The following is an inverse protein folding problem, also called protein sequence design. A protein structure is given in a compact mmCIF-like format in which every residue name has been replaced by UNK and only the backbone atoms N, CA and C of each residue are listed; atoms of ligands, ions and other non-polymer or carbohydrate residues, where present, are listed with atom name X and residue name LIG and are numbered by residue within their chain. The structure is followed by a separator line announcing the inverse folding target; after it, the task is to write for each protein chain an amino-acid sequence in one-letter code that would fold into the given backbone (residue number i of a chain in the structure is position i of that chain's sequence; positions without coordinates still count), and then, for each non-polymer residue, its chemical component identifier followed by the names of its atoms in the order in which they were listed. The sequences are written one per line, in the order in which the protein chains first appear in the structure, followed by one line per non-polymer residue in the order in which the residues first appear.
data_IF_510807030811
#
_entry.id   IF_510807030811
#
_cell.length_a   1.000
_cell.length_b   1.000
_cell.length_c   1.000
_cell.angle_alpha   90.00
_cell.angle_beta   90.00
_cell.angle_gamma   90.00
#
_symmetry.space_group_name_H-M   'P 1'
#
loop_
_entity.id
_entity.type
_entity.pdbx_description
1 polymer ?
#
# COMPACT_ATOMS: atom_id res chain seq x y z
N UNK A 1 18.52 13.55 1.44
CA UNK A 1 17.47 13.25 0.68
C UNK A 1 15.66 13.28 1.36
N UNK A 2 14.98 14.26 1.17
CA UNK A 2 13.83 14.00 1.99
C UNK A 2 12.52 13.71 0.91
N UNK A 3 11.72 12.94 1.31
CA UNK A 3 11.13 12.56 0.23
C UNK A 3 9.63 12.89 0.98
N UNK A 4 8.81 13.84 -0.01
CA UNK A 4 7.41 14.14 0.63
C UNK A 4 6.11 13.39 0.49
N UNK A 5 5.40 13.59 1.12
CA UNK A 5 3.97 12.71 0.46
C UNK A 5 3.46 12.45 -0.64
N UNK A 6 3.66 14.15 -1.56
CA UNK A 6 3.10 14.04 -2.79
C UNK A 6 4.26 13.38 -3.66
N UNK A 7 4.94 13.26 -3.04
CA UNK A 7 6.44 12.29 -4.22
C UNK A 7 5.93 11.27 -3.73
N UNK A 8 5.79 10.82 -2.69
CA UNK A 8 5.04 9.70 -2.44
C UNK A 8 3.79 9.37 -3.17
N UNK A 9 2.70 9.73 -3.28
CA UNK A 9 1.70 9.89 -4.24
C UNK A 9 2.08 9.53 -5.44
N UNK A 10 2.90 10.58 -5.98
CA UNK A 10 3.08 10.60 -7.42
C UNK A 10 3.87 8.79 -7.89
N UNK A 11 4.50 8.32 -6.69
CA UNK A 11 5.39 7.38 -7.03
C UNK A 11 3.94 6.18 -6.91
N UNK A 12 3.79 5.98 -6.23
CA UNK A 12 2.22 5.19 -5.83
C UNK A 12 1.49 5.51 -6.92
N UNK A 13 0.90 6.27 -7.80
CA UNK A 13 -0.03 6.09 -8.96
C UNK A 13 0.66 6.09 -10.38
N UNK A 14 2.10 5.90 -9.92
CA UNK A 14 2.69 5.07 -11.43
C UNK A 14 2.97 3.62 -10.75
N UNK A 15 3.08 3.22 -10.23
CA UNK A 15 3.36 2.01 -9.44
C UNK A 15 2.03 1.03 -10.15
N UNK A 16 0.62 1.81 -9.37
CA UNK A 16 -0.43 1.02 -9.45
C UNK A 16 -1.06 1.20 -10.94
N UNK A 17 -0.45 1.75 -11.89
CA UNK A 17 -0.66 2.46 -13.43
C UNK A 17 0.31 0.66 -14.16
N UNK A 18 1.55 0.68 -13.79
CA UNK A 18 2.27 -0.31 -14.14
C UNK A 18 2.27 -1.68 -13.52
N UNK A 19 1.60 -2.23 -12.31
CA UNK A 19 0.91 -3.21 -11.58
C UNK A 19 -0.30 -3.52 -12.62
N UNK A 20 -1.28 -3.03 -13.31
CA UNK A 20 -2.09 -3.70 -13.92
C UNK A 20 -1.51 -4.18 -14.89
N UNK A 21 -0.94 -3.43 -16.00
CA UNK A 21 0.12 -4.59 -17.06
C UNK A 21 0.57 -5.41 -16.62
N UNK A 22 1.63 -5.36 -15.61
CA UNK A 22 2.58 -6.26 -15.21
C UNK A 22 2.01 -8.03 -14.92
N UNK A 23 0.75 -7.35 -13.92
CA UNK A 23 0.32 -8.97 -13.16
C UNK A 23 -0.78 -9.45 -13.98
N UNK A 24 -1.23 -8.56 -14.99
CA UNK A 24 -2.19 -9.05 -16.32
C UNK A 24 -0.88 -10.48 -16.61
N UNK A 25 0.22 -9.50 -17.50
CA UNK A 25 1.17 -10.55 -17.84
C UNK A 25 1.41 -11.78 -17.56
N UNK A 26 2.23 -11.40 -16.07
CA UNK A 26 2.25 -12.36 -14.82
C UNK A 26 1.36 -13.63 -15.04
N UNK A 27 0.40 -13.13 -14.96
CA UNK A 27 -0.58 -14.31 -14.83
C UNK A 27 -1.10 -15.00 -16.04
N UNK A 28 -0.63 -14.63 -17.18
CA UNK A 28 -0.79 -15.22 -18.52
C UNK A 28 0.54 -15.71 -18.62
N UNK A 29 1.63 -15.21 -17.49
CA UNK A 29 2.64 -16.52 -18.24
C UNK A 29 3.08 -17.87 -16.84
N UNK A 30 1.49 -17.40 -16.17
CA UNK A 30 1.27 -19.01 -15.01
C UNK A 30 3.09 -18.40 -13.41
N UNK A 31 3.18 -17.10 -14.09
CA UNK A 31 3.91 -16.50 -12.72
C UNK A 31 3.44 -15.86 -11.78
N UNK A 32 1.73 -15.97 -11.45
CA UNK A 32 0.94 -14.89 -10.23
C UNK A 32 -0.35 -15.56 -10.53
N UNK A 33 -1.13 -15.82 -9.17
CA UNK A 33 -2.10 -15.97 -9.39
C UNK A 33 -3.04 -14.72 -9.58
N UNK A 34 -4.28 -14.68 -10.27
CA UNK A 34 -5.38 -13.75 -9.83
C UNK A 34 -5.50 -13.41 -8.65
N UNK A 35 -5.75 -13.82 -7.40
CA UNK A 35 -6.17 -13.43 -6.12
C UNK A 35 -4.73 -12.87 -5.43
N UNK A 36 -3.34 -13.38 -5.92
CA UNK A 36 -2.35 -12.67 -5.27
C UNK A 36 -2.13 -11.36 -6.01
N UNK A 37 -2.23 -11.11 -7.47
CA UNK A 37 -2.46 -9.77 -8.24
C UNK A 37 -3.72 -9.04 -7.61
N UNK A 38 -4.88 -9.66 -7.07
CA UNK A 38 -5.66 -8.97 -6.53
C UNK A 38 -5.67 -8.23 -5.00
N UNK A 39 -4.94 -9.41 -4.17
CA UNK A 39 -4.38 -8.67 -2.45
C UNK A 39 -3.22 -7.72 -2.67
N UNK A 40 -2.11 -7.95 -3.75
CA UNK A 40 -1.03 -6.92 -4.17
C UNK A 40 -1.46 -5.64 -4.17
N UNK A 41 -2.32 -5.35 -5.55
CA UNK A 41 -3.21 -4.27 -6.11
C UNK A 41 -4.01 -3.43 -4.96
N UNK A 42 -4.81 -4.47 -3.48
CA UNK A 42 -5.34 -4.17 -2.98
C UNK A 42 -4.31 -3.40 -1.95
N UNK A 43 -3.67 -3.93 -1.39
CA UNK A 43 -2.48 -3.34 -0.40
C UNK A 43 -1.99 -1.53 -0.55
N UNK A 44 -1.65 -1.98 -2.58
CA UNK A 44 -1.17 -0.54 -2.86
C UNK A 44 -2.09 0.43 -2.55
N UNK A 45 -3.57 -0.37 -3.41
CA UNK A 45 -4.25 1.33 -2.96
C UNK A 45 -4.86 1.61 -1.74
N UNK A 46 -4.49 0.66 -0.84
CA UNK A 46 -4.94 1.31 0.71
C UNK A 46 -3.57 1.92 1.23
N UNK A 47 -2.87 1.55 0.63
CA UNK A 47 -1.22 2.23 0.96
C UNK A 47 -1.59 4.09 0.36
N UNK A 48 -1.81 4.32 -0.73
CA UNK A 48 -2.44 5.76 -1.79
C UNK A 48 -3.15 6.13 -0.53
N UNK A 49 -4.32 5.44 -0.28
CA UNK A 49 -5.61 5.96 0.34
C UNK A 49 -5.17 6.44 1.81
N UNK A 50 -4.34 5.89 2.75
CA UNK A 50 -3.76 6.60 3.79
C UNK A 50 -2.31 7.59 3.50
N UNK A 51 -1.84 7.43 2.47
CA UNK A 51 -0.65 8.65 2.41
C UNK A 51 -2.32 9.95 1.92
N UNK A 52 -3.40 9.71 1.10
CA UNK A 52 -3.37 11.21 0.48
C UNK A 52 -4.17 11.72 1.68
N UNK A 53 -5.08 10.99 2.81
CA UNK A 53 -5.70 11.18 3.71
C UNK A 53 -4.77 11.81 4.99
N UNK A 54 -3.33 11.60 5.05
CA UNK A 54 -2.46 12.12 5.53
C UNK A 54 -2.14 13.29 5.36
N UNK A 55 -1.97 13.46 3.89
CA UNK A 55 -1.64 14.70 3.41
C UNK A 55 -2.95 16.38 3.11
N UNK A 56 -3.95 15.47 3.35
CA UNK A 56 -5.17 16.14 3.67
C UNK A 56 -5.58 16.30 4.70
N UNK A 57 -4.68 15.58 6.16
CA UNK A 57 -4.96 16.07 7.08
C UNK A 57 -6.09 15.64 7.73
N UNK A 58 -6.59 14.00 7.22
CA UNK A 58 -7.58 13.64 7.38
C UNK A 58 -7.27 12.43 8.29
N UNK A 59 -6.23 11.98 8.39
CA UNK A 59 -5.49 11.01 9.69
C UNK A 59 -4.59 11.54 10.44
N UNK A 60 -4.53 11.64 11.83
CA UNK A 60 -3.85 11.82 12.56
C UNK A 60 -2.46 10.13 12.93
N UNK A 61 -1.68 10.40 12.68
CA UNK A 61 -0.81 9.14 13.01
C UNK A 61 -0.25 9.64 14.73
N UNK A 62 -0.77 8.31 15.36
CA UNK A 62 -0.65 8.09 16.82
C UNK A 62 0.88 7.48 16.50
N UNK A 63 1.67 8.94 16.89
CA UNK A 63 3.53 8.77 17.17
C UNK A 63 4.15 7.66 18.05
N UNK A 64 2.45 6.72 18.82
CA UNK A 64 3.16 6.05 19.78
C UNK A 64 1.90 4.48 19.90
N UNK A 65 2.32 3.42 19.15
CA UNK A 65 1.91 2.52 19.43
C UNK A 65 2.88 1.93 20.47
N UNK A 66 1.94 1.64 21.77
CA UNK A 66 2.25 0.63 22.98
C UNK A 66 2.89 -0.36 22.19
N UNK A 67 4.14 -0.69 22.63
CA UNK A 67 4.58 -2.18 22.73
C UNK A 67 3.56 -3.51 23.04
N UNK A 68 2.75 -2.93 23.76
CA UNK A 68 1.78 -3.93 24.52
C UNK A 68 0.58 -4.42 23.77
N UNK A 69 0.21 -3.34 22.70
CA UNK A 69 -0.61 -3.44 22.01
C UNK A 69 -0.39 -4.10 20.21
N UNK A 70 0.75 -4.10 20.16
CA UNK A 70 1.19 -4.91 19.10
C UNK A 70 1.46 -6.78 19.72
N UNK A 71 1.75 -6.95 20.66
CA UNK A 71 1.69 -7.72 21.31
C UNK A 71 0.41 -8.95 21.37
N UNK A 72 -0.76 -7.58 21.66
CA UNK A 72 -2.13 -7.73 22.06
C UNK A 72 -2.67 -8.36 20.34
N UNK A 73 -2.11 -7.75 19.45
CA UNK A 73 -2.55 -8.10 17.73
C UNK A 73 -1.92 -9.71 17.55
N UNK A 74 -0.75 -10.17 17.58
CA UNK A 74 0.26 -11.18 17.36
C UNK A 74 -0.39 -12.34 18.22
N UNK A 75 -1.45 -12.16 19.40
CA UNK A 75 -1.59 -13.17 20.23
C UNK A 75 -3.18 -13.46 19.84
N UNK A 76 -3.58 -14.93 19.10
CA UNK A 76 -4.65 -15.17 18.52
C UNK A 76 -6.04 -15.30 19.33
#
# INVERSE_FOLDING_TARGET
MTITLEAMLKSLDRELVLRRNVYRKRIAEGRMRPEEARREYATMLAIRICIADLLEGRVVVQKEIEESRIADLLTP
#
